data_IF_642544264484
#
_entry.id   IF_642544264484
#
_cell.length_a   1.000
_cell.length_b   1.000
_cell.length_c   1.000
_cell.angle_alpha   90.00
_cell.angle_beta   90.00
_cell.angle_gamma   90.00
#
_symmetry.space_group_name_H-M   'P 1'
#
loop_
_entity.id
_entity.type
_entity.pdbx_description
1 polymer ?
#
# COMPACT_ATOMS: atom_id res chain seq x y z
N UNK A 1 6.42 -16.83 4.16
CA UNK A 1 5.51 -16.54 3.08
C UNK A 1 5.55 -16.96 1.94
N UNK A 2 4.51 -17.56 1.24
CA UNK A 2 4.03 -18.01 -0.07
C UNK A 2 4.18 -16.66 -1.53
N UNK A 3 4.91 -17.40 -2.51
CA UNK A 3 4.15 -16.07 -3.19
C UNK A 3 3.01 -15.84 -3.68
N UNK A 4 2.00 -17.11 -3.80
CA UNK A 4 0.44 -16.96 -3.85
C UNK A 4 -0.28 -15.94 -2.51
N UNK A 5 -0.02 -15.73 -1.70
CA UNK A 5 -0.17 -14.95 -0.81
C UNK A 5 -0.41 -13.92 -0.75
N UNK A 6 1.42 -13.62 -0.94
CA UNK A 6 1.97 -12.26 -1.11
C UNK A 6 0.89 -11.64 -2.74
N UNK A 7 0.65 -11.57 -3.69
CA UNK A 7 -0.30 -11.88 -4.93
C UNK A 7 -1.24 -11.76 -4.41
N UNK A 8 -2.42 -12.38 -3.55
CA UNK A 8 -3.62 -12.49 -3.45
C UNK A 8 -3.37 -10.98 -2.56
N UNK A 9 -3.20 -10.74 -1.34
CA UNK A 9 -3.39 -9.47 -0.90
C UNK A 9 -2.56 -8.28 -1.12
N UNK A 10 -1.76 -8.30 -2.39
CA UNK A 10 -1.15 -7.33 -3.16
C UNK A 10 -2.93 -6.74 -3.43
N UNK A 11 -3.26 -7.74 -4.66
CA UNK A 11 -4.00 -7.64 -5.03
C UNK A 11 -5.77 -6.90 -4.53
N UNK A 12 -5.85 -7.50 -3.40
CA UNK A 12 -6.94 -7.26 -2.29
C UNK A 12 -6.42 -5.35 -1.58
N UNK A 13 -4.89 -5.02 -1.36
CA UNK A 13 -4.83 -3.59 -1.43
C UNK A 13 -5.14 -2.97 -2.28
N UNK A 14 -4.56 -3.12 -3.66
CA UNK A 14 -5.22 -2.35 -4.89
C UNK A 14 -6.58 -1.91 -4.98
N UNK A 15 -7.34 -3.26 -4.86
CA UNK A 15 -8.73 -3.28 -4.46
C UNK A 15 -9.81 -2.60 -3.70
N UNK A 16 -8.85 -2.34 -2.04
CA UNK A 16 -9.52 -1.14 -0.88
C UNK A 16 -8.91 0.26 -1.24
N UNK A 17 -7.45 0.24 -2.12
CA UNK A 17 -7.26 1.39 -2.57
C UNK A 17 -8.16 2.04 -4.08
N UNK A 18 -8.48 1.19 -4.88
CA UNK A 18 -9.51 1.71 -5.44
C UNK A 18 -10.93 2.56 -5.43
N UNK A 19 -11.33 1.23 -4.03
CA UNK A 19 -12.68 1.53 -3.43
C UNK A 19 -12.73 2.63 -2.59
N UNK A 20 -11.68 3.09 -1.36
CA UNK A 20 -10.91 4.50 -1.20
C UNK A 20 -11.63 5.88 -1.89
N UNK A 21 -10.34 5.50 -3.25
CA UNK A 21 -10.56 6.35 -4.07
C UNK A 21 -11.44 7.07 -4.22
N UNK A 22 -11.89 5.70 -5.10
CA UNK A 22 -13.19 5.92 -5.99
C UNK A 22 -14.89 6.56 -5.06
N UNK A 23 -14.63 5.94 -3.52
CA UNK A 23 -15.82 6.30 -2.93
C UNK A 23 -15.65 7.41 -1.57
N UNK A 24 -14.07 7.04 -0.88
CA UNK A 24 -14.42 8.34 -0.32
C UNK A 24 -13.42 9.70 -0.70
N UNK A 25 -12.55 9.58 -1.57
CA UNK A 25 -11.94 10.37 -1.83
C UNK A 25 -13.00 11.19 -3.66
N UNK A 26 -13.41 10.39 -3.95
CA UNK A 26 -14.49 10.59 -5.23
C UNK A 26 -13.42 11.19 -6.71
N UNK A 27 -12.39 10.51 -6.69
CA UNK A 27 -11.71 10.30 -7.73
C UNK A 27 -11.74 9.89 -9.07
N UNK A 28 -11.83 10.67 -9.99
CA UNK A 28 -12.42 9.91 -11.10
C UNK A 28 -11.29 10.32 -12.26
N UNK A 29 -10.24 10.51 -12.05
CA UNK A 29 -8.99 10.48 -13.19
C UNK A 29 -8.51 9.42 -13.32
N UNK A 30 -9.03 8.61 -14.51
CA UNK A 30 -8.19 7.62 -14.73
C UNK A 30 -6.60 7.27 -14.32
N UNK A 31 -6.03 8.11 -15.04
CA UNK A 31 -4.76 8.03 -14.46
C UNK A 31 -4.43 8.07 -12.98
N UNK A 32 -4.40 8.74 -12.30
CA UNK A 32 -4.61 8.80 -10.63
C UNK A 32 -4.88 7.64 -9.98
N UNK A 33 -5.82 6.82 -10.80
CA UNK A 33 -6.92 5.81 -9.63
C UNK A 33 -5.94 4.60 -10.51
N UNK A 34 -5.67 4.20 -11.67
CA UNK A 34 -4.69 3.49 -12.10
C UNK A 34 -3.09 3.42 -11.69
N UNK A 35 -2.40 4.81 -11.49
CA UNK A 35 -1.56 4.55 -10.87
C UNK A 35 -1.18 4.53 -9.11
N UNK A 36 -2.28 4.55 -8.57
CA UNK A 36 -2.35 4.49 -7.28
C UNK A 36 -3.16 3.22 -6.94
N UNK A 37 -3.52 2.40 -7.63
CA UNK A 37 -3.71 0.83 -7.66
C UNK A 37 -2.93 0.14 -8.31
N UNK A 38 -2.15 0.70 -8.82
CA UNK A 38 -0.78 0.03 -9.27
C UNK A 38 0.42 0.48 -8.24
N UNK A 39 0.34 1.00 -7.60
CA UNK A 39 1.17 1.59 -6.43
C UNK A 39 0.87 0.19 -5.63
N UNK A 40 -0.62 0.61 -5.05
CA UNK A 40 -0.85 -0.38 -3.91
C UNK A 40 -0.70 -1.71 -4.19
N UNK A 41 -0.65 -2.17 -5.51
CA UNK A 41 -0.18 -3.83 -5.90
C UNK A 41 1.36 -3.95 -5.70
N UNK A 42 2.22 -3.32 -6.85
CA UNK A 42 3.49 -3.49 -6.40
C UNK A 42 4.70 -3.13 -5.45
N UNK A 43 4.13 -1.84 -4.51
CA UNK A 43 4.94 -1.45 -3.48
C UNK A 43 4.49 -2.69 -2.26
N UNK A 44 3.53 -3.36 -1.73
CA UNK A 44 3.54 -4.44 -1.09
C UNK A 44 4.48 -5.46 -1.46
N UNK A 45 4.33 -5.94 -3.05
CA UNK A 45 4.94 -7.44 -3.34
C UNK A 45 6.47 -7.06 -2.83
N UNK A 46 7.37 -5.70 -3.55
CA UNK A 46 8.25 -5.42 -3.38
C UNK A 46 8.76 -5.45 -2.34
N UNK A 47 7.90 -5.07 -1.06
CA UNK A 47 8.47 -4.90 -0.11
C UNK A 47 8.49 -6.62 0.84
N UNK A 48 7.32 -7.05 0.96
CA UNK A 48 7.78 -8.76 1.41
C UNK A 48 8.73 -9.44 0.37
N UNK A 49 8.44 -9.17 -0.97
CA UNK A 49 9.96 -9.96 -1.91
C UNK A 49 11.04 -9.16 -1.11
N UNK A 50 11.97 -8.65 -0.53
CA UNK A 50 12.61 -7.92 0.17
C UNK A 50 13.01 -9.10 1.40
N UNK A 51 11.83 -8.87 2.45
CA UNK A 51 11.70 -9.51 3.36
C UNK A 51 11.66 -11.30 3.13
N UNK A 52 11.15 -11.79 2.26
CA UNK A 52 11.35 -12.96 2.03
C UNK A 52 12.73 -13.61 2.07
N UNK A 53 13.83 -12.58 1.03
CA UNK A 53 15.08 -13.00 0.25
C UNK A 53 15.64 -12.68 1.42
N UNK A 54 15.54 -11.63 2.42
CA UNK A 54 16.26 -11.55 3.64
C UNK A 54 15.89 -12.84 5.29
N UNK A 55 15.09 -13.58 4.55
CA UNK A 55 14.21 -14.40 5.70
C UNK A 55 13.92 -13.74 6.78
N UNK A 56 14.00 -12.27 7.21
CA UNK A 56 13.24 -11.34 7.91
C UNK A 56 11.36 -11.39 8.15
N UNK A 57 10.69 -12.01 7.95
CA UNK A 57 9.66 -11.71 7.99
C UNK A 57 9.46 -12.60 8.97
N UNK A 58 9.83 -13.82 9.55
CA UNK A 58 9.31 -13.67 11.00
C UNK A 58 10.20 -12.89 12.31
N UNK A 59 10.92 -11.93 11.55
CA UNK A 59 11.33 -11.37 12.89
C UNK A 59 10.88 -9.92 13.28
N UNK A 60 9.49 -9.48 11.79
CA UNK A 60 8.98 -8.41 12.08
C UNK A 60 7.73 -8.72 11.69
N UNK A 61 6.94 -9.73 11.97
CA UNK A 61 5.64 -10.27 11.88
C UNK A 61 5.09 -10.24 13.41
N UNK A 62 5.45 -9.94 14.24
CA UNK A 62 4.61 -10.14 15.55
C UNK A 62 5.07 -9.42 16.82
N UNK A 63 4.97 -8.04 16.36
CA UNK A 63 5.46 -6.87 17.36
C UNK A 63 4.37 -6.44 18.46
N UNK A 64 3.67 -6.33 17.81
CA UNK A 64 2.43 -5.67 18.89
C UNK A 64 1.19 -6.43 19.17
N UNK A 65 1.48 -6.57 20.59
CA UNK A 65 0.47 -7.85 21.24
C UNK A 65 -1.20 -6.99 21.22
N UNK A 66 -1.70 -6.54 20.77
CA UNK A 66 -2.96 -5.54 20.89
C UNK A 66 -4.10 -6.40 19.78
N UNK A 67 -4.98 -6.78 19.93
CA UNK A 67 -5.62 -7.96 18.99
C UNK A 67 -6.68 -7.17 18.24
N UNK A 68 -6.88 -5.68 18.74
CA UNK A 68 -7.98 -4.74 17.42
C UNK A 68 -7.20 -3.99 17.02
N UNK A 69 -5.74 -4.28 16.78
CA UNK A 69 -4.85 -3.64 15.58
C UNK A 69 -3.70 -4.14 15.84
N UNK A 70 -3.24 -5.51 15.43
CA UNK A 70 -2.39 -6.24 15.85
C UNK A 70 -0.80 -5.83 14.73
N UNK A 71 -0.87 -4.21 14.34
CA UNK A 71 0.43 -4.21 13.53
C UNK A 71 2.02 -4.51 13.74
N UNK A 72 2.67 -4.55 12.73
CA UNK A 72 4.13 -5.35 13.12
C UNK A 72 4.49 -4.40 12.08
N UNK A 73 6.00 -4.14 12.16
CA UNK A 73 7.48 -3.85 11.20
C UNK A 73 6.94 -3.92 10.01
N UNK A 74 6.68 -5.27 9.95
CA UNK A 74 6.49 -5.72 8.10
C UNK A 74 5.00 -4.74 7.75
N UNK A 75 4.27 -4.75 8.47
CA UNK A 75 2.85 -4.66 8.08
C UNK A 75 3.61 -2.43 7.68
N UNK A 76 4.00 -1.83 8.66
CA UNK A 76 4.71 -0.74 8.56
C UNK A 76 5.28 -0.53 7.82
N UNK A 77 6.12 -1.40 6.95
CA UNK A 77 6.96 -1.39 5.94
C UNK A 77 6.34 -1.37 4.31
N UNK A 78 5.11 -1.79 4.97
CA UNK A 78 4.50 -2.14 3.12
C UNK A 78 3.52 -0.74 3.27
N UNK A 79 2.95 -0.13 4.59
CA UNK A 79 2.52 1.34 4.47
C UNK A 79 3.54 1.89 4.35
N UNK A 80 4.76 1.80 4.45
CA UNK A 80 6.12 2.99 3.99
C UNK A 80 6.13 3.13 2.70
N UNK A 81 6.74 1.48 2.26
CA UNK A 81 6.70 1.78 1.16
C UNK A 81 5.45 1.90 -0.24
N UNK A 82 4.43 1.72 0.24
CA UNK A 82 3.57 2.37 -0.71
C UNK A 82 3.11 3.88 -0.63
N UNK A 83 3.39 4.58 0.24
CA UNK A 83 3.28 5.60 0.04
C UNK A 83 4.68 6.81 -0.35
N UNK A 84 5.32 5.83 -0.17
CA UNK A 84 6.90 6.22 -1.25
C UNK A 84 6.41 6.68 -2.88
N UNK A 85 6.29 4.79 -3.04
CA UNK A 85 6.15 4.48 -4.28
C UNK A 85 4.98 5.24 -4.82
N UNK A 86 3.67 5.20 -4.43
CA UNK A 86 2.70 6.16 -5.15
C UNK A 86 3.00 7.87 -5.31
N UNK A 87 3.79 8.38 -3.58
CA UNK A 87 3.68 9.69 -3.87
C UNK A 87 4.87 9.93 -5.59
N UNK A 88 6.15 9.07 -5.51
CA UNK A 88 7.07 9.19 -6.85
C UNK A 88 5.66 9.07 -8.34
N UNK A 89 5.31 8.07 -7.52
CA UNK A 89 4.67 7.55 -9.03
C UNK A 89 3.38 9.04 -10.00
N UNK A 90 2.58 9.41 -8.93
CA UNK A 90 1.53 10.52 -9.10
C UNK A 90 2.21 12.08 -9.15
N UNK A 91 3.32 12.40 -8.86
CA UNK A 91 4.14 13.40 -9.05
C UNK A 91 5.15 13.56 -10.10
N UNK A 92 5.18 12.22 -10.44
CA UNK A 92 5.84 12.13 -11.67
C UNK A 92 4.85 11.84 -12.93
N UNK A 93 3.88 11.35 -12.59
CA UNK A 93 2.97 11.18 -13.82
C UNK A 93 1.33 12.10 -13.77
N UNK A 94 0.31 11.68 -13.58
CA UNK A 94 -0.79 12.30 -12.88
C UNK A 94 -1.40 13.53 -12.79
N UNK A 95 -0.74 13.60 -11.69
CA UNK A 95 -0.67 15.05 -10.74
C UNK A 95 0.21 15.23 -10.73
N UNK A 96 1.52 15.71 -11.72
CA UNK A 96 3.09 16.46 -12.00
C UNK A 96 2.10 18.00 -11.39
N UNK A 97 0.91 18.30 -12.25
CA UNK A 97 0.67 19.79 -12.05
C UNK A 97 -0.10 20.10 -11.00
N UNK A 98 -0.87 19.05 -10.01
CA UNK A 98 -1.63 19.03 -8.61
C UNK A 98 -0.87 19.56 -7.89
N UNK A 99 -1.72 20.50 -6.55
CA UNK A 99 -0.94 20.88 -5.39
C UNK A 99 -0.57 20.04 -4.60
N UNK A 100 0.37 19.86 -4.00
CA UNK A 100 1.25 18.95 -3.13
C UNK A 100 0.62 18.15 -2.22
N UNK A 101 -0.40 19.17 -1.44
CA UNK A 101 -1.30 18.68 -0.65
C UNK A 101 -2.04 17.72 -1.27
N UNK A 102 -2.69 17.66 -2.19
CA UNK A 102 -3.82 16.93 -2.87
C UNK A 102 -2.84 15.50 -3.38
N UNK A 103 -1.75 15.47 -3.79
CA UNK A 103 -0.90 14.11 -4.21
C UNK A 103 -0.65 13.75 -2.68
N UNK A 104 -0.16 14.10 -1.62
CA UNK A 104 0.08 13.74 -0.48
C UNK A 104 -0.73 12.96 0.10
N UNK A 105 -2.61 13.78 -0.20
CA UNK A 105 -3.36 12.76 0.36
C UNK A 105 -3.58 11.51 -0.22
N UNK A 106 -3.61 11.48 -1.80
CA UNK A 106 -3.59 10.68 -2.63
C UNK A 106 -2.69 9.18 -1.78
N UNK A 107 -1.34 9.53 -2.24
CA UNK A 107 -0.57 8.84 -1.85
C UNK A 107 -1.12 8.12 -0.21
N UNK A 108 -1.49 8.68 1.13
CA UNK A 108 -1.63 8.77 2.19
C UNK A 108 -3.00 7.56 2.22
N UNK A 109 -3.82 7.63 1.54
CA UNK A 109 -5.03 6.83 1.25
C UNK A 109 -4.47 5.52 0.37
N UNK A 110 -3.94 5.67 -0.55
CA UNK A 110 -3.31 4.33 -0.89
C UNK A 110 -2.38 3.71 -0.17
N UNK A 111 -1.58 4.50 0.48
CA UNK A 111 -0.63 3.31 1.86
C UNK A 111 -1.55 2.98 2.80
N UNK A 112 -3.05 3.95 3.31
CA UNK A 112 -3.63 3.27 4.21
C UNK A 112 -3.96 2.27 3.86
N UNK A 113 -4.40 1.66 2.55
CA UNK A 113 -5.47 0.72 2.01
C UNK A 113 -4.79 -0.46 1.76
N UNK A 114 -2.88 0.14 1.88
CA UNK A 114 -1.92 -1.33 1.77
C UNK A 114 -1.97 -1.54 3.18
N UNK A 115 -1.46 -1.25 3.90
CA UNK A 115 -1.72 -1.28 5.40
C UNK A 115 -2.32 -2.32 6.12
N UNK A 116 -3.79 -1.50 6.18
CA UNK A 116 -5.02 -1.86 6.51
C UNK A 116 -5.22 -3.30 5.60
N UNK A 117 -4.59 -3.64 4.73
CA UNK A 117 -4.93 -4.87 3.91
C UNK A 117 -3.95 -5.75 4.50
N UNK A 118 -2.48 -5.62 4.35
CA UNK A 118 -1.49 -6.17 5.42
C UNK A 118 -1.94 -6.13 7.04
N UNK A 119 -2.32 -5.31 7.81
CA UNK A 119 -2.50 -6.11 9.27
C UNK A 119 -3.69 -7.06 9.27
N UNK A 120 -4.43 -6.52 8.77
CA UNK A 120 -5.73 -7.97 8.89
C UNK A 120 -5.91 -9.19 7.61
N UNK A 121 -5.45 -9.08 7.14
CA UNK A 121 -5.44 -10.11 6.03
C UNK A 121 -4.06 -10.67 5.98
N UNK A 122 -2.88 -10.85 6.11
CA UNK A 122 -1.76 -11.43 5.77
C UNK A 122 -1.45 -11.59 7.11
#
# INVERSE_FOLDING_TARGET
>A
MNLQAMFVGALLSAAVALVLLLLARRERRAGVVATAAAAALLMPMAWNSILNWTGAIGLFSHDLPFPPFPISWQDTGTGVFTLAGAAIALMSGPCRRDAARSVAGTAALTALAALLVDVYLY
#
